data_IF_641057724318
#
_entry.id   IF_641057724318
#
_cell.length_a   1.000
_cell.length_b   1.000
_cell.length_c   1.000
_cell.angle_alpha   90.00
_cell.angle_beta   90.00
_cell.angle_gamma   90.00
#
_symmetry.space_group_name_H-M   'P 1'
#
loop_
_entity.id
_entity.type
_entity.pdbx_description
1 polymer ?
#
# COMPACT_ATOMS: atom_id res chain seq x y z
N UNK A 1 -18.36 1.39 -4.71
CA UNK A 1 -18.27 1.82 -6.21
C UNK A 1 -17.08 3.03 -6.32
N UNK A 2 -16.56 2.82 -5.00
CA UNK A 2 -15.39 3.91 -4.87
C UNK A 2 -14.11 3.18 -4.93
N UNK A 3 -14.00 1.35 -5.06
CA UNK A 3 -12.79 0.54 -5.58
C UNK A 3 -11.94 0.83 -6.73
N UNK A 4 -13.11 0.98 -8.25
CA UNK A 4 -12.20 1.55 -9.02
C UNK A 4 -11.69 2.82 -9.40
N UNK A 5 -12.31 4.28 -8.93
CA UNK A 5 -11.75 5.08 -8.22
C UNK A 5 -10.17 4.84 -7.55
N UNK A 6 -10.10 4.61 -6.98
CA UNK A 6 -8.93 4.58 -6.20
C UNK A 6 -7.84 3.58 -6.63
N UNK A 7 -8.60 2.29 -6.99
CA UNK A 7 -7.25 1.97 -8.28
C UNK A 7 -6.90 2.37 -9.57
N UNK A 8 -7.59 3.26 -10.07
CA UNK A 8 -6.86 4.44 -11.05
C UNK A 8 -6.01 5.40 -10.36
N UNK A 9 -6.56 5.88 -9.10
CA UNK A 9 -6.28 7.53 -8.27
C UNK A 9 -4.57 6.53 -7.84
N UNK A 10 -4.49 5.05 -6.98
CA UNK A 10 -3.43 4.58 -6.84
C UNK A 10 -2.03 5.15 -7.66
N UNK A 11 -2.17 4.12 -8.54
CA UNK A 11 -0.38 4.28 -9.14
C UNK A 11 -0.25 5.88 -9.77
N UNK A 12 -1.71 6.77 -9.58
CA UNK A 12 -1.10 8.36 -10.44
C UNK A 12 -0.18 8.68 -8.62
N UNK A 13 -1.00 8.80 -7.87
CA UNK A 13 -0.44 9.04 -6.35
C UNK A 13 1.33 8.53 -6.42
N UNK A 14 1.35 7.18 -6.07
CA UNK A 14 2.63 6.37 -6.62
C UNK A 14 3.84 6.89 -7.48
N UNK A 15 3.53 7.26 -8.45
CA UNK A 15 4.10 7.78 -9.59
C UNK A 15 4.87 9.59 -9.09
N UNK A 16 3.38 10.21 -8.97
CA UNK A 16 4.09 11.43 -8.30
C UNK A 16 4.56 11.29 -7.38
N UNK A 17 4.62 10.90 -6.39
CA UNK A 17 5.48 10.81 -4.74
C UNK A 17 7.03 10.45 -5.13
N UNK A 18 7.04 8.83 -5.63
CA UNK A 18 8.13 7.98 -5.94
C UNK A 18 9.37 9.47 -7.25
N UNK A 19 8.46 10.00 -8.20
CA UNK A 19 9.06 11.07 -8.95
C UNK A 19 10.12 11.94 -8.39
N UNK A 20 9.25 12.46 -7.16
CA UNK A 20 9.61 13.39 -6.09
C UNK A 20 10.58 13.39 -6.00
N UNK A 21 10.95 11.88 -5.21
CA UNK A 21 12.19 11.45 -4.52
C UNK A 21 13.04 10.89 -5.45
N UNK A 22 13.10 10.56 -6.84
CA UNK A 22 13.83 10.19 -8.00
C UNK A 22 14.66 11.86 -8.19
N UNK A 23 13.80 12.86 -8.90
CA UNK A 23 14.27 14.15 -9.24
C UNK A 23 14.79 14.46 -8.31
N UNK A 24 14.92 14.59 -6.69
CA UNK A 24 15.40 15.40 -5.63
C UNK A 24 16.66 14.70 -5.39
N UNK A 25 17.03 13.42 -6.28
CA UNK A 25 18.15 12.49 -5.94
C UNK A 25 18.01 11.28 -4.86
N UNK A 26 18.05 10.35 -5.33
CA UNK A 26 18.30 9.05 -4.16
C UNK A 26 19.14 9.31 -3.59
N UNK A 27 19.30 9.39 -2.73
CA UNK A 27 20.45 9.46 -1.86
C UNK A 27 19.33 8.13 -0.47
N UNK A 28 20.62 7.41 0.49
CA UNK A 28 19.84 6.31 1.38
C UNK A 28 19.19 7.68 2.04
N UNK A 29 19.69 8.77 2.45
CA UNK A 29 18.71 9.61 3.88
C UNK A 29 17.37 9.77 3.44
N UNK A 30 17.06 9.99 1.95
CA UNK A 30 15.75 10.52 1.00
C UNK A 30 15.30 9.22 1.28
N UNK A 31 15.67 8.28 1.08
CA UNK A 31 14.64 6.97 0.43
C UNK A 31 14.34 6.93 2.13
N UNK A 32 15.43 6.40 3.01
CA UNK A 32 14.92 6.24 4.46
C UNK A 32 13.88 7.34 4.76
N UNK A 33 13.83 8.62 4.66
CA UNK A 33 12.70 9.71 5.29
C UNK A 33 11.38 9.62 4.32
N UNK A 34 11.70 9.17 2.87
CA UNK A 34 10.14 8.68 2.00
C UNK A 34 9.65 8.04 2.93
N UNK A 35 10.34 6.81 3.33
CA UNK A 35 9.50 5.26 3.64
C UNK A 35 9.23 5.76 5.03
N UNK A 36 9.61 6.26 6.03
CA UNK A 36 8.99 6.84 7.14
C UNK A 36 8.45 7.64 7.42
N UNK A 37 8.27 8.40 6.08
CA UNK A 37 7.23 9.65 6.04
C UNK A 37 5.71 9.34 5.41
N UNK A 38 6.03 8.19 4.47
CA UNK A 38 4.84 7.31 3.50
C UNK A 38 4.51 6.38 4.27
N UNK A 39 5.42 5.04 4.78
CA UNK A 39 4.51 4.35 5.54
C UNK A 39 4.50 4.23 6.90
N UNK A 40 5.41 4.98 7.72
CA UNK A 40 5.17 4.74 9.29
C UNK A 40 4.07 5.55 9.76
N UNK A 41 4.15 6.85 9.27
CA UNK A 41 3.52 7.52 10.01
C UNK A 41 1.61 7.44 9.33
N UNK A 42 1.35 6.69 8.67
CA UNK A 42 0.21 6.04 8.55
C UNK A 42 -0.62 4.88 9.59
N UNK A 43 0.25 4.43 10.58
CA UNK A 43 -0.48 4.00 11.60
C UNK A 43 -0.81 4.99 12.68
N UNK A 44 -0.68 5.43 12.99
CA UNK A 44 -0.93 7.10 14.10
C UNK A 44 -2.34 7.51 13.64
N UNK A 45 -2.17 7.97 12.10
CA UNK A 45 -3.12 8.68 11.71
C UNK A 45 -4.39 7.42 11.13
N UNK A 46 -3.94 6.24 10.93
CA UNK A 46 -5.19 5.41 10.92
C UNK A 46 -5.53 5.04 12.11
N UNK A 47 -4.84 5.01 13.01
CA UNK A 47 -5.96 5.42 14.46
C UNK A 47 -6.42 6.61 14.34
N UNK A 48 -6.26 7.52 14.46
CA UNK A 48 -6.88 8.82 14.15
C UNK A 48 -8.16 8.82 13.39
N UNK A 49 -8.29 8.08 12.31
CA UNK A 49 -9.22 7.75 11.13
C UNK A 49 -9.98 7.27 11.79
N UNK A 50 -9.94 6.26 12.51
CA UNK A 50 -10.92 5.14 13.02
C UNK A 50 -11.77 5.35 13.75
N UNK A 51 -10.97 6.43 15.00
CA UNK A 51 -11.46 7.43 16.12
C UNK A 51 -12.24 8.28 15.74
N UNK A 52 -12.14 9.23 14.56
CA UNK A 52 -12.83 10.39 13.56
C UNK A 52 -13.56 10.12 12.29
N UNK A 53 -14.28 9.02 11.81
CA UNK A 53 -14.24 8.55 10.40
C UNK A 53 -15.10 9.80 9.03
N UNK A 54 -15.50 10.87 10.15
CA UNK A 54 -15.58 12.40 9.51
C UNK A 54 -14.93 12.75 9.15
N UNK A 55 -13.35 12.51 9.19
CA UNK A 55 -12.29 13.43 8.57
C UNK A 55 -11.70 12.47 7.29
N UNK A 56 -12.27 11.17 7.12
CA UNK A 56 -11.86 10.67 6.17
C UNK A 56 -11.80 11.56 4.42
N UNK A 57 -12.48 12.28 4.38
CA UNK A 57 -13.00 12.52 3.54
C UNK A 57 -12.20 13.94 3.11
N UNK A 58 -11.79 14.76 4.24
CA UNK A 58 -10.96 15.84 4.16
C UNK A 58 -9.42 15.50 3.97
N UNK A 59 -9.64 14.13 4.87
CA UNK A 59 -7.71 14.03 4.75
C UNK A 59 -7.64 13.05 2.99
N UNK A 60 -8.53 12.60 2.64
CA UNK A 60 -8.60 12.31 1.15
C UNK A 60 -8.29 13.48 -0.05
N UNK A 61 -9.24 14.59 0.31
CA UNK A 61 -9.08 16.18 -0.72
C UNK A 61 -7.58 16.35 -0.18
N UNK A 62 -7.21 16.62 1.09
CA UNK A 62 -5.90 17.08 1.54
C UNK A 62 -4.93 15.99 1.12
N UNK A 63 -4.72 14.81 1.08
CA UNK A 63 -3.77 13.68 0.28
C UNK A 63 -3.30 14.56 -1.29
N UNK A 64 -4.43 14.46 -1.92
CA UNK A 64 -4.37 14.61 -3.61
C UNK A 64 -3.55 16.46 -3.57
N UNK A 65 -4.15 17.32 -3.01
CA UNK A 65 -3.57 18.48 -2.94
C UNK A 65 -1.96 18.65 -2.16
N UNK A 66 -1.60 18.09 -1.19
CA UNK A 66 -0.13 17.92 -0.85
C UNK A 66 0.30 17.22 -2.07
N UNK A 67 0.02 15.85 -2.26
CA UNK A 67 0.74 15.89 -3.55
C UNK A 67 0.99 16.42 -4.33
N UNK A 68 0.25 17.25 -4.92
CA UNK A 68 0.06 17.85 -6.34
C UNK A 68 1.05 19.29 -5.48
N UNK A 69 0.83 19.84 -4.60
CA UNK A 69 2.01 21.11 -4.02
C UNK A 69 3.47 20.29 -3.94
N UNK A 70 3.76 19.29 -3.68
CA UNK A 70 4.99 18.46 -3.50
C UNK A 70 5.70 18.57 -5.28
N UNK A 71 4.44 18.03 -6.00
CA UNK A 71 4.86 17.71 -7.31
C UNK A 71 5.18 19.65 -7.72
N UNK A 72 4.15 20.10 -7.57
CA UNK A 72 4.82 22.07 -8.07
C UNK A 72 5.83 22.25 -7.60
N UNK A 73 6.22 22.06 -6.19
CA UNK A 73 7.50 22.59 -5.67
C UNK A 73 8.73 21.60 -6.30
N UNK A 74 8.36 20.44 -6.36
CA UNK A 74 9.77 19.70 -7.02
C UNK A 74 10.01 20.28 -8.72
N UNK A 75 8.82 20.40 -9.82
CA UNK A 75 9.36 21.59 -10.79
C UNK A 75 10.01 22.81 -10.54
N UNK A 76 9.60 23.91 -9.00
CA UNK A 76 9.89 24.65 -9.18
C UNK A 76 12.05 24.29 -8.25
N UNK A 77 12.43 23.26 -8.09
CA UNK A 77 13.55 23.06 -7.73
C UNK A 77 13.57 22.58 -6.16
N UNK A 78 12.71 22.94 -5.21
CA UNK A 78 12.43 23.12 -3.76
C UNK A 78 12.21 21.77 -3.10
N UNK A 79 13.14 21.37 -3.45
CA UNK A 79 13.34 19.27 -3.29
C UNK A 79 13.14 19.12 -1.97
N UNK A 80 13.92 19.18 -0.69
CA UNK A 80 13.03 19.15 0.55
C UNK A 80 11.28 19.14 1.02
N UNK A 81 11.12 20.39 0.85
CA UNK A 81 10.08 20.83 0.72
C UNK A 81 8.78 19.68 -0.37
N UNK A 82 8.99 19.50 -1.16
CA UNK A 82 8.75 18.67 -2.34
C UNK A 82 8.51 17.30 -1.76
N UNK A 83 9.60 16.83 -0.90
CA UNK A 83 9.62 15.27 -0.70
C UNK A 83 9.03 15.10 0.95
N UNK A 84 8.46 16.36 1.57
CA UNK A 84 7.63 15.99 2.85
C UNK A 84 6.20 16.25 2.10
N UNK A 85 5.53 16.92 1.32
CA UNK A 85 4.56 17.02 1.04
C UNK A 85 4.34 16.11 0.17
N UNK A 86 4.90 15.23 -0.89
CA UNK A 86 4.35 14.22 -1.57
C UNK A 86 4.22 13.15 -0.86
N UNK A 87 5.25 13.14 0.37
CA UNK A 87 5.00 11.62 1.17
C UNK A 87 4.28 11.54 2.05
N UNK A 88 3.79 13.01 2.94
CA UNK A 88 2.20 13.49 3.82
C UNK A 88 1.03 12.94 2.68
N UNK A 89 1.39 13.71 1.49
CA UNK A 89 0.40 13.30 0.88
C UNK A 89 -0.34 11.76 0.34
N UNK A 90 0.90 11.03 -0.29
CA UNK A 90 1.14 9.75 -0.24
C UNK A 90 0.14 9.06 1.00
N UNK A 91 0.65 9.35 1.84
CA UNK A 91 0.55 8.39 3.16
C UNK A 91 -1.15 8.53 3.69
N UNK A 92 -1.44 9.96 3.49
CA UNK A 92 -2.73 9.93 3.54
C UNK A 92 -3.61 9.55 2.52
N UNK A 93 -3.35 9.29 1.57
CA UNK A 93 -4.07 8.90 -0.05
C UNK A 93 -4.14 7.60 0.61
N UNK A 94 -2.96 7.01 0.42
CA UNK A 94 -3.08 5.07 0.64
C UNK A 94 -3.78 5.04 2.02
N UNK A 95 -4.07 5.84 3.13
CA UNK A 95 -4.62 5.75 4.37
C UNK A 95 -6.38 5.50 3.80
N UNK A 96 -6.34 6.22 3.68
CA UNK A 96 -7.98 7.08 3.45
C UNK A 96 -9.08 6.27 2.26
N UNK A 97 -7.73 5.73 1.45
CA UNK A 97 -8.27 4.61 0.32
C UNK A 97 -8.23 3.40 1.02
N UNK A 98 -7.03 2.80 1.30
CA UNK A 98 -7.30 1.02 2.06
C UNK A 98 -8.05 1.25 2.94
N UNK A 99 -8.17 1.98 3.75
CA UNK A 99 -9.42 2.31 5.03
C UNK A 99 -10.94 2.05 4.43
N UNK A 100 -10.84 3.24 3.64
CA UNK A 100 -12.32 3.44 2.95
C UNK A 100 -12.66 1.27 1.97
N UNK A 101 -11.93 1.09 1.17
CA UNK A 101 -11.79 -0.14 0.65
C UNK A 101 -12.38 -1.37 1.54
N UNK A 102 -11.07 -1.24 3.05
CA UNK A 102 -11.37 -2.29 4.29
C UNK A 102 -12.52 -2.24 4.33
N UNK A 103 -13.09 -1.39 5.00
CA UNK A 103 -14.39 -1.02 6.06
C UNK A 103 -15.66 -0.91 4.35
N UNK A 104 -16.01 -0.72 3.31
CA UNK A 104 -16.79 -0.89 2.02
C UNK A 104 -17.04 -2.43 1.71
N UNK A 105 -16.14 -3.32 1.78
CA UNK A 105 -16.26 -4.50 1.55
C UNK A 105 -15.72 -5.65 2.82
N UNK A 106 -16.06 -5.11 4.12
CA UNK A 106 -16.13 -6.25 5.33
C UNK A 106 -14.93 -7.11 5.62
N UNK A 107 -13.60 -6.12 4.98
CA UNK A 107 -12.36 -6.82 4.95
C UNK A 107 -12.06 -7.68 3.67
N UNK A 108 -12.39 -8.14 3.00
CA UNK A 108 -12.11 -9.14 1.65
C UNK A 108 -10.90 -8.37 1.08
N UNK A 109 -10.19 -9.83 0.57
CA UNK A 109 -8.92 -9.83 0.52
C UNK A 109 -8.67 -9.31 -1.06
N UNK A 110 -10.08 -10.08 -1.59
CA UNK A 110 -10.05 -9.27 -3.45
C UNK A 110 -10.02 -7.70 -4.04
N UNK A 111 -10.80 -6.75 -3.21
CA UNK A 111 -10.93 -5.79 -3.46
C UNK A 111 -9.94 -4.60 -2.78
N UNK A 112 -9.37 -5.44 -1.91
CA UNK A 112 -8.07 -4.89 -1.15
C UNK A 112 -6.73 -5.48 -1.79
N UNK A 113 -6.50 -6.31 -2.55
CA UNK A 113 -5.50 -6.47 -3.23
C UNK A 113 -5.32 -6.46 -4.54
N UNK A 114 -6.92 -5.92 -4.85
CA UNK A 114 -6.88 -5.11 -6.34
C UNK A 114 -6.68 -3.95 -6.02
N UNK A 115 -7.12 -3.01 -5.16
CA UNK A 115 -6.41 -1.67 -4.95
C UNK A 115 -4.77 -1.62 -4.49
N UNK A 116 -4.32 -2.40 -4.24
CA UNK A 116 -2.96 -2.11 -3.97
C UNK A 116 -1.90 -2.39 -4.57
N UNK A 117 -2.87 -3.29 -5.69
CA UNK A 117 -1.92 -3.94 -6.84
C UNK A 117 -1.29 -3.00 -7.78
N UNK A 118 -2.09 -2.52 -7.77
CA UNK A 118 -1.97 -1.07 -9.22
C UNK A 118 -0.92 -0.31 -8.61
N UNK A 119 -0.47 -0.02 -7.24
CA UNK A 119 0.20 0.97 -6.69
C UNK A 119 2.21 0.43 -6.91
N UNK A 120 1.83 -1.14 -7.53
CA UNK A 120 3.33 -1.44 -8.12
C UNK A 120 4.28 -0.62 -9.43
N UNK A 121 2.52 -0.83 -10.42
CA UNK A 121 2.72 0.08 -11.72
C UNK A 121 2.73 1.35 -11.93
N UNK A 122 2.60 2.51 -10.86
CA UNK A 122 2.58 3.65 -9.90
C UNK A 122 4.35 3.97 -10.07
N UNK A 123 4.73 3.04 -9.24
CA UNK A 123 5.89 3.48 -8.75
C UNK A 123 7.11 2.79 -9.86
N UNK A 124 6.99 1.87 -10.41
CA UNK A 124 7.80 1.30 -11.66
C UNK A 124 7.72 2.23 -12.50
N UNK A 125 6.32 3.13 -12.97
CA UNK A 125 6.50 4.52 -14.31
C UNK A 125 7.15 5.49 -13.96
N UNK A 126 6.85 5.67 -12.46
CA UNK A 126 7.55 7.28 -11.51
C UNK A 126 9.26 6.93 -11.58
N UNK A 127 9.61 5.53 -11.19
CA UNK A 127 11.09 5.45 -11.31
C UNK A 127 11.77 5.64 -12.52
N UNK A 128 11.01 5.19 -13.92
CA UNK A 128 11.62 4.72 -14.58
C UNK A 128 11.76 5.95 -15.59
N UNK A 129 10.25 6.98 -15.64
CA UNK A 129 10.27 7.95 -16.77
C UNK A 129 10.76 9.34 -15.91
N UNK A 130 11.02 9.38 -14.90
CA UNK A 130 11.85 10.07 -13.61
C UNK A 130 13.20 10.42 -14.39
N UNK A 131 13.84 9.23 -14.60
CA UNK A 131 15.31 9.16 -14.67
C UNK A 131 15.58 9.62 -16.11
N UNK A 132 14.42 9.62 -16.86
CA UNK A 132 14.56 9.73 -18.47
C UNK A 132 14.41 11.26 -18.90
N UNK A 133 13.10 12.07 -17.80
CA UNK A 133 12.56 13.22 -18.53
C UNK A 133 12.21 14.02 -17.21
N UNK A 134 13.11 13.68 -15.88
CA UNK A 134 12.98 14.60 -14.80
C UNK A 134 11.65 15.54 -14.50
N UNK A 135 11.93 16.74 -14.37
CA UNK A 135 10.51 17.52 -13.94
C UNK A 135 9.62 17.61 -14.88
N UNK A 136 9.76 16.91 -15.89
CA UNK A 136 8.17 17.08 -16.96
C UNK A 136 7.19 16.08 -16.75
N UNK A 137 8.48 14.68 -16.28
CA UNK A 137 7.34 13.73 -15.90
C UNK A 137 6.23 13.94 -14.38
N UNK A 138 7.32 14.56 -13.72
CA UNK A 138 6.26 15.42 -12.25
C UNK A 138 4.65 16.08 -12.63
N UNK A 139 4.91 16.92 -13.58
CA UNK A 139 3.77 17.32 -14.04
C UNK A 139 2.93 16.55 -14.80
N UNK A 140 3.29 15.71 -16.04
CA UNK A 140 2.20 15.36 -16.15
C UNK A 140 1.46 14.29 -15.46
N UNK A 141 2.08 13.47 -14.55
CA UNK A 141 0.87 13.01 -13.59
C UNK A 141 0.77 13.65 -12.68
N UNK A 142 1.09 14.78 -12.46
CA UNK A 142 0.44 16.14 -11.41
C UNK A 142 -0.90 16.00 -12.24
N UNK A 143 -0.61 16.59 -13.78
CA UNK A 143 -2.47 16.42 -14.49
C UNK A 143 -3.07 15.82 -14.31
N UNK A 144 -2.52 14.29 -14.33
CA UNK A 144 -3.42 12.96 -14.66
C UNK A 144 -4.04 12.75 -12.80
N UNK A 145 -3.25 13.30 -11.97
CA UNK A 145 -3.55 13.27 -10.47
C UNK A 145 -4.42 13.95 -10.34
N UNK A 146 -4.52 15.83 -10.48
CA UNK A 146 -5.41 16.54 -10.39
C UNK A 146 -6.78 15.89 -11.20
N UNK A 147 -7.04 15.86 -12.59
CA UNK A 147 -8.30 15.48 -13.03
C UNK A 147 -8.78 14.29 -12.09
N UNK A 148 -8.19 13.24 -11.78
CA UNK A 148 -8.62 11.97 -11.80
C UNK A 148 -9.31 11.98 -10.02
N UNK A 149 -8.42 12.87 -9.36
CA UNK A 149 -8.86 13.17 -7.98
C UNK A 149 -9.80 14.63 -8.04
N UNK A 150 -9.67 15.40 -8.94
CA UNK A 150 -11.15 16.31 -9.08
C UNK A 150 -12.28 15.29 -9.03
N UNK A 151 -12.50 14.22 -10.22
CA UNK A 151 -13.31 13.64 -11.02
C UNK A 151 -13.83 12.80 -9.36
N UNK A 152 -12.84 12.37 -8.96
CA UNK A 152 -13.04 11.50 -7.41
C UNK A 152 -13.51 12.07 -6.28
N UNK A 153 -13.40 13.25 -6.26
CA UNK A 153 -14.53 14.33 -4.93
C UNK A 153 -15.17 14.42 -5.87
N UNK A 154 -15.64 14.92 -7.10
CA UNK A 154 -16.99 15.12 -7.32
C UNK A 154 -18.32 13.74 -7.16
N UNK A 155 -17.47 12.68 -7.29
CA UNK A 155 -17.95 11.21 -7.60
C UNK A 155 -18.59 10.66 -5.94
N UNK A 156 -17.41 11.65 -4.78
CA UNK A 156 -17.27 11.30 -3.43
C UNK A 156 -18.90 11.55 -3.08
N UNK A 157 -19.59 12.08 -3.60
CA UNK A 157 -21.18 12.70 -2.74
C UNK A 157 -21.56 12.02 -1.98
N UNK A 158 -22.17 11.55 -0.87
CA UNK A 158 -22.74 11.85 0.09
C UNK A 158 -22.71 10.03 0.31
N UNK A 159 -21.46 9.26 0.41
CA UNK A 159 -21.51 8.04 1.77
C UNK A 159 -20.12 8.30 2.46
N UNK A 160 -20.18 9.14 3.29
CA UNK A 160 -18.73 8.81 4.47
C UNK A 160 -19.48 7.97 5.44
N UNK A 161 -19.23 6.83 5.19
CA UNK A 161 -19.26 5.96 6.49
C UNK A 161 -20.62 5.11 6.15
N UNK A 162 -20.48 4.11 5.53
CA UNK A 162 -21.93 2.73 5.98
C UNK A 162 -21.62 2.87 7.51
N UNK A 163 -22.98 3.04 8.05
CA UNK A 163 -22.71 3.18 9.51
C UNK A 163 -22.75 1.85 9.36
N UNK A 164 -21.85 1.06 10.53
CA UNK A 164 -21.33 -0.66 10.60
C UNK A 164 -23.49 -0.84 10.90
N UNK A 165 -23.37 -2.22 9.94
CA UNK A 165 -24.29 -3.03 10.50
C UNK A 165 -24.34 -3.36 11.89
N UNK A 166 -25.46 -2.96 12.39
CA UNK A 166 -26.20 -3.38 14.14
C UNK A 166 -24.81 -5.07 14.37
N UNK A 167 -24.65 -5.83 13.31
CA UNK A 167 -24.43 -7.22 13.51
C UNK A 167 -23.04 -6.62 13.66
N UNK A 168 -22.55 -5.75 12.40
CA UNK A 168 -21.00 -5.32 12.92
C UNK A 168 -20.78 -4.84 13.75
N UNK A 169 -21.57 -3.91 14.30
CA UNK A 169 -21.65 -2.99 15.50
C UNK A 169 -21.44 -3.61 16.77
N UNK A 170 -22.42 -4.69 16.66
CA UNK A 170 -22.19 -5.81 17.96
C UNK A 170 -21.12 -7.05 17.93
N UNK A 171 -20.29 -7.24 16.97
CA UNK A 171 -19.07 -7.69 16.46
C UNK A 171 -18.42 -7.16 16.81
N UNK A 172 -18.02 -5.31 16.74
CA UNK A 172 -16.77 -5.06 17.31
C UNK A 172 -17.04 -4.56 18.74
N UNK A 173 -18.29 -4.13 19.24
CA UNK A 173 -18.59 -4.07 20.60
C UNK A 173 -18.03 -5.76 21.35
N UNK A 174 -18.47 -6.43 20.62
CA UNK A 174 -18.09 -7.88 21.26
C UNK A 174 -16.61 -8.43 21.33
N UNK A 175 -15.68 -7.67 20.73
CA UNK A 175 -14.06 -8.15 20.54
C UNK A 175 -14.07 -7.21 21.53
N UNK A 176 -14.04 -6.09 21.43
CA UNK A 176 -13.97 -4.36 22.47
C UNK A 176 -14.04 -5.16 23.75
N UNK A 177 -15.39 -5.84 24.57
CA UNK A 177 -15.51 -6.35 25.75
C UNK A 177 -15.13 -7.82 26.20
N UNK A 178 -14.08 -8.55 25.20
CA UNK A 178 -13.13 -9.69 25.10
C UNK A 178 -14.01 -11.15 25.71
N UNK A 179 -15.68 -11.15 25.45
CA UNK A 179 -16.06 -12.15 25.79
C UNK A 179 -15.59 -13.28 24.40
N UNK A 180 -14.75 -13.68 24.32
CA UNK A 180 -14.43 -14.77 23.74
C UNK A 180 -12.84 -14.80 22.77
N UNK A 181 -12.01 -14.05 23.22
CA UNK A 181 -10.14 -14.46 22.40
C UNK A 181 -9.85 -13.92 23.44
N UNK A 182 -8.79 -14.50 23.77
CA UNK A 182 -8.02 -14.16 24.74
C UNK A 182 -7.10 -13.28 24.25
N UNK A 183 -6.93 -12.31 24.74
CA UNK A 183 -6.20 -10.93 24.14
C UNK A 183 -4.76 -11.03 23.99
N UNK A 184 -4.51 -12.17 24.95
CA UNK A 184 -2.86 -12.24 24.57
C UNK A 184 -2.57 -13.11 23.34
N UNK A 185 -3.36 -14.44 22.78
CA UNK A 185 -3.62 -14.56 21.72
C UNK A 185 -3.68 -13.76 20.64
N UNK A 186 -4.71 -12.93 20.66
CA UNK A 186 -4.94 -11.94 19.46
C UNK A 186 -3.78 -11.31 19.19
N UNK A 187 -2.68 -10.62 20.25
CA UNK A 187 -2.14 -9.54 20.07
C UNK A 187 -0.63 -10.27 19.37
N UNK A 188 -0.73 -11.81 19.90
CA UNK A 188 0.49 -12.74 19.16
C UNK A 188 0.32 -13.00 17.78
N UNK A 189 -0.99 -13.21 17.40
CA UNK A 189 -0.74 -13.51 16.03
C UNK A 189 -0.79 -12.24 15.08
N UNK A 190 -1.58 -10.99 15.37
CA UNK A 190 -1.07 -9.64 14.52
C UNK A 190 0.49 -9.39 15.10
N UNK A 191 1.26 -9.43 15.88
CA UNK A 191 2.76 -9.55 15.63
C UNK A 191 3.35 -10.40 14.82
N UNK A 192 2.62 -11.44 14.86
CA UNK A 192 3.08 -13.13 13.91
C UNK A 192 2.25 -12.51 12.22
N UNK A 193 1.23 -11.51 12.10
CA UNK A 193 0.74 -10.74 10.61
C UNK A 193 1.89 -9.37 10.28
N UNK A 194 2.57 -9.13 11.60
CA UNK A 194 3.34 -8.01 11.40
C UNK A 194 4.80 -8.29 10.93
N UNK A 195 5.28 -9.28 11.31
CA UNK A 195 6.58 -10.05 11.03
C UNK A 195 6.57 -10.15 10.00
N UNK A 196 5.92 -10.92 9.55
CA UNK A 196 5.17 -11.94 8.02
C UNK A 196 5.17 -10.52 6.92
N UNK A 197 4.93 -9.27 7.43
CA UNK A 197 4.69 -8.11 5.82
C UNK A 197 5.79 -7.73 6.24
N UNK A 198 6.88 -7.33 7.37
CA UNK A 198 8.06 -6.63 7.41
C UNK A 198 8.57 -7.88 6.66
N UNK A 199 9.29 -9.32 6.38
CA UNK A 199 9.53 -10.36 5.92
C UNK A 199 9.66 -10.55 4.37
N UNK A 200 8.17 -9.92 4.17
CA UNK A 200 7.71 -9.98 2.80
C UNK A 200 8.02 -8.59 1.94
N UNK A 201 8.23 -7.16 2.72
CA UNK A 201 8.67 -6.23 2.51
C UNK A 201 10.14 -6.22 2.10
N UNK A 202 11.20 -6.88 2.75
CA UNK A 202 12.42 -7.13 2.67
C UNK A 202 12.74 -8.32 1.42
N UNK A 203 12.14 -9.49 1.76
CA UNK A 203 11.83 -10.39 0.46
C UNK A 203 11.70 -9.79 -1.12
N UNK A 204 10.50 -9.04 -1.06
CA UNK A 204 10.11 -8.16 -2.41
C UNK A 204 11.13 -6.70 -2.76
N UNK A 205 11.76 -6.20 -1.73
CA UNK A 205 12.77 -5.23 -2.50
C UNK A 205 13.78 -6.19 -2.77
N UNK A 206 14.53 -7.08 -2.19
CA UNK A 206 15.66 -7.59 -2.88
C UNK A 206 15.53 -8.50 -4.21
N UNK A 207 14.22 -9.02 -4.23
CA UNK A 207 14.24 -9.84 -5.43
C UNK A 207 13.44 -8.21 -6.56
N UNK A 208 12.94 -7.34 -6.19
CA UNK A 208 13.21 -6.25 -6.90
C UNK A 208 14.33 -5.46 -7.74
N UNK A 209 15.53 -5.68 -6.62
CA UNK A 209 16.74 -5.16 -6.70
C UNK A 209 17.74 -5.69 -7.94
N UNK A 210 17.49 -7.14 -7.85
CA UNK A 210 17.91 -8.07 -8.80
C UNK A 210 16.94 -8.06 -10.20
N UNK A 211 15.94 -7.75 -10.12
CA UNK A 211 15.04 -7.80 -11.38
C UNK A 211 15.16 -6.45 -12.15
N UNK A 212 15.26 -5.07 -11.19
CA UNK A 212 15.17 -3.91 -11.94
C UNK A 212 16.98 -3.69 -12.63
N UNK A 213 18.38 -4.06 -11.87
CA UNK A 213 19.51 -4.55 -12.38
C UNK A 213 19.53 -5.42 -13.38
N UNK A 214 18.45 -5.86 -13.89
CA UNK A 214 18.73 -6.61 -14.90
C UNK A 214 18.30 -6.15 -16.61
N UNK A 215 17.90 -5.24 -16.19
CA UNK A 215 17.58 -4.26 -17.42
C UNK A 215 16.10 -4.00 -17.35
N UNK A 216 15.12 -3.36 -18.68
CA UNK A 216 13.87 -2.78 -18.61
C UNK A 216 13.34 -4.04 -18.66
N UNK A 217 13.23 -5.01 -19.80
CA UNK A 217 12.20 -5.88 -19.97
C UNK A 217 12.33 -6.75 -18.45
N UNK A 218 13.02 -7.32 -17.94
CA UNK A 218 12.64 -7.80 -16.39
C UNK A 218 12.44 -6.79 -15.26
N UNK A 219 12.65 -5.35 -15.40
CA UNK A 219 12.08 -4.55 -14.19
C UNK A 219 10.32 -4.40 -15.07
N UNK A 220 9.86 -4.31 -16.23
CA UNK A 220 8.70 -4.55 -16.48
C UNK A 220 7.88 -5.67 -15.90
N UNK A 221 8.39 -6.83 -15.89
CA UNK A 221 7.99 -8.06 -15.82
C UNK A 221 8.45 -8.02 -14.44
N UNK A 222 9.28 -7.86 -13.66
CA UNK A 222 9.02 -7.23 -12.18
C UNK A 222 7.97 -6.94 -11.60
N UNK A 223 7.59 -5.53 -11.82
CA UNK A 223 6.00 -4.50 -11.55
C UNK A 223 5.11 -5.54 -11.96
N UNK A 224 5.04 -6.15 -13.20
CA UNK A 224 3.87 -6.78 -13.87
C UNK A 224 3.40 -8.37 -12.76
N UNK A 225 4.64 -8.93 -11.93
CA UNK A 225 4.39 -10.09 -11.23
C UNK A 225 4.14 -9.46 -10.02
N UNK A 226 4.27 -8.59 -9.55
CA UNK A 226 4.47 -7.83 -8.52
C UNK A 226 2.77 -7.75 -8.38
N UNK A 227 2.15 -6.74 -9.06
CA UNK A 227 1.07 -6.27 -9.26
C UNK A 227 -0.13 -7.65 -9.89
N UNK A 228 0.46 -8.66 -9.98
CA UNK A 228 -0.35 -9.91 -10.78
C UNK A 228 -0.24 -10.54 -9.11
N UNK A 229 0.66 -10.74 -8.43
CA UNK A 229 0.15 -11.08 -7.24
C UNK A 229 -0.23 -10.56 -6.38
N UNK A 230 0.18 -9.14 -5.62
CA UNK A 230 -1.28 -8.64 -5.06
C UNK A 230 -2.42 -8.77 -5.03
N UNK A 231 -2.94 -8.93 -7.01
CA UNK A 231 -4.42 -9.20 -6.86
C UNK A 231 -4.59 -10.66 -6.66
N UNK A 232 -3.95 -11.48 -7.43
CA UNK A 232 -4.37 -12.92 -7.22
C UNK A 232 -4.27 -13.32 -5.53
N UNK A 233 -3.36 -12.85 -5.08
CA UNK A 233 -3.65 -13.16 -3.83
C UNK A 233 -4.67 -13.06 -2.66
N UNK A 234 -5.02 -11.58 -3.09
CA UNK A 234 -6.49 -11.19 -2.64
C UNK A 234 -7.57 -12.03 -3.04
N UNK A 235 -7.72 -12.35 -4.15
CA UNK A 235 -8.91 -13.27 -4.72
C UNK A 235 -9.02 -14.57 -4.39
N UNK A 236 -7.58 -15.17 -4.42
CA UNK A 236 -7.33 -16.36 -3.71
C UNK A 236 -7.70 -16.95 -2.59
N UNK A 237 -7.08 -15.81 -1.18
CA UNK A 237 -7.27 -16.08 -0.58
C UNK A 237 -8.93 -16.05 0.12
N UNK A 238 -9.62 -15.00 -0.57
CA UNK A 238 -11.65 -15.14 -0.31
C UNK A 238 -11.69 -16.48 -0.84
N UNK A 239 -10.95 -17.51 -1.79
CA UNK A 239 -11.67 -18.16 -2.49
C UNK A 239 -11.26 -19.52 -2.03
N UNK A 240 -10.08 -19.49 -1.19
CA UNK A 240 -9.37 -20.99 -0.82
C UNK A 240 -9.01 -21.08 0.81
N UNK A 241 -9.25 -19.35 1.59
CA UNK A 241 -8.77 -19.36 2.79
C UNK A 241 -8.02 -18.22 2.99
N UNK A 242 -8.08 -17.40 3.89
CA UNK A 242 -6.81 -16.14 3.51
C UNK A 242 -5.26 -17.28 4.44
N UNK A 243 -5.41 -18.02 5.49
CA UNK A 243 -4.45 -18.89 6.15
C UNK A 243 -3.78 -19.67 5.31
N UNK A 244 -4.67 -20.30 4.27
CA UNK A 244 -4.13 -21.71 3.15
C UNK A 244 -3.06 -20.73 2.56
N UNK A 245 -3.65 -19.49 1.69
CA UNK A 245 -2.98 -18.31 0.82
C UNK A 245 -1.57 -17.86 1.36
N UNK A 246 -1.86 -17.51 2.55
CA UNK A 246 -1.07 -16.82 3.49
C UNK A 246 0.62 -17.73 3.66
N UNK A 247 0.08 -18.63 4.32
CA UNK A 247 1.10 -20.04 4.45
C UNK A 247 1.76 -20.06 3.69
N UNK A 248 1.04 -20.47 2.12
CA UNK A 248 1.78 -21.13 0.58
C UNK A 248 2.41 -19.99 0.44
N UNK A 249 1.90 -18.91 0.59
CA UNK A 249 3.32 -17.32 0.01
C UNK A 249 4.72 -17.03 0.75
N UNK A 250 4.44 -17.89 2.41
CA UNK A 250 5.44 -17.59 3.03
C UNK A 250 6.45 -18.67 2.91
N UNK A 251 5.83 -20.10 3.03
CA UNK A 251 6.50 -21.31 2.58
C UNK A 251 7.21 -20.74 1.54
N UNK A 252 6.65 -20.41 0.29
CA UNK A 252 7.23 -20.77 -1.06
C UNK A 252 7.99 -19.67 -1.11
N UNK A 253 7.80 -18.57 -0.41
CA UNK A 253 9.06 -17.41 -0.36
C UNK A 253 10.32 -17.59 0.20
N UNK A 254 10.00 -18.41 1.48
CA UNK A 254 11.07 -19.23 2.06
C UNK A 254 11.86 -19.84 1.29
N UNK A 255 11.41 -20.87 0.64
CA UNK A 255 12.13 -21.86 -0.02
C UNK A 255 12.60 -21.27 -1.02
N UNK A 256 12.14 -19.99 -1.69
CA UNK A 256 12.64 -19.52 -3.48
C UNK A 256 13.86 -18.76 -2.35
N UNK A 257 14.05 -17.53 -1.63
CA UNK A 257 14.88 -17.06 -1.04
C UNK A 257 16.88 -18.39 -1.04
N UNK A 258 16.31 -19.74 -0.48
CA UNK A 258 17.39 -20.26 0.00
C UNK A 258 17.92 -20.86 -1.61
N UNK A 259 16.63 -20.74 -2.79
CA UNK A 259 17.01 -21.80 -3.60
C UNK A 259 17.68 -20.90 -5.15
N UNK A 260 17.57 -19.53 -5.08
CA UNK A 260 17.57 -18.24 -6.26
C UNK A 260 18.58 -18.24 -6.08
N UNK A 261 19.46 -17.98 -7.03
CA UNK A 261 20.65 -17.59 -7.41
C UNK A 261 20.77 -16.92 -7.97
N UNK A 262 21.87 -15.89 -8.41
CA UNK A 262 21.62 -14.44 -9.31
C UNK A 262 21.64 -14.32 -10.22
N UNK A 263 22.22 -15.54 -11.14
CA UNK A 263 21.60 -15.52 -12.33
C UNK A 263 20.22 -16.31 -12.88
N UNK A 264 19.40 -16.45 -11.73
CA UNK A 264 17.93 -17.34 -12.43
C UNK A 264 17.02 -16.13 -12.01
N UNK A 265 17.02 -15.55 -12.97
CA UNK A 265 15.78 -13.83 -13.00
C UNK A 265 14.34 -14.37 -13.38
N UNK A 266 13.93 -15.75 -14.05
CA UNK A 266 13.17 -16.43 -13.36
C UNK A 266 12.48 -16.93 -11.86
N UNK A 267 13.52 -17.43 -11.40
CA UNK A 267 13.51 -17.75 -9.62
C UNK A 267 13.11 -16.71 -9.46
N UNK A 268 13.67 -15.26 -9.50
CA UNK A 268 13.70 -13.92 -8.58
C UNK A 268 12.24 -13.72 -9.01
N UNK A 269 11.48 -13.36 -10.15
CA UNK A 269 10.47 -13.17 -10.39
C UNK A 269 9.48 -13.94 -10.25
N UNK A 270 9.10 -15.25 -9.62
CA UNK A 270 8.74 -16.47 -8.72
C UNK A 270 8.58 -15.70 -7.64
N UNK A 271 9.90 -15.40 -7.27
CA UNK A 271 9.76 -15.15 -5.88
C UNK A 271 9.03 -13.94 -5.47
N UNK A 272 9.39 -12.73 -6.34
CA UNK A 272 8.48 -11.32 -6.39
C UNK A 272 7.26 -11.45 -6.23
N UNK A 273 6.29 -12.65 -7.46
CA UNK A 273 5.39 -13.04 -7.60
C UNK A 273 4.91 -13.94 -6.22
N UNK A 274 5.00 -15.31 -5.63
CA UNK A 274 4.55 -15.56 -4.55
C UNK A 274 4.83 -14.82 -3.25
N UNK A 275 5.98 -14.44 -3.40
CA UNK A 275 6.07 -13.17 -1.80
C UNK A 275 4.64 -12.29 -1.22
N UNK A 276 4.29 -12.03 -3.02
CA UNK A 276 3.04 -10.73 -3.00
C UNK A 276 1.89 -11.42 -2.83
N UNK A 277 1.39 -12.84 -2.75
CA UNK A 277 0.48 -13.42 -2.85
C UNK A 277 -0.45 -13.32 -1.60
N UNK A 278 0.65 -13.09 -0.13
CA UNK A 278 0.40 -13.04 0.96
C UNK A 278 -0.73 -11.14 1.45
N UNK A 279 -0.10 -10.58 0.57
CA UNK A 279 -0.09 -9.31 0.39
C UNK A 279 -2.26 -8.60 0.91
N UNK A 280 -2.76 -9.07 0.40
CA UNK A 280 -4.27 -8.72 0.04
C UNK A 280 -5.20 -10.13 1.47
N UNK A 281 -4.48 -11.48 1.25
CA UNK A 281 -4.84 -12.15 2.94
C UNK A 281 -4.68 -11.74 4.42
N UNK A 282 -3.27 -11.78 4.26
CA UNK A 282 -2.73 -10.55 5.18
C UNK A 282 -3.37 -9.30 6.02
N UNK A 283 -3.46 -8.67 4.92
CA UNK A 283 -4.05 -7.25 5.27
C UNK A 283 -5.80 -7.88 5.80
N UNK A 284 -6.16 -8.51 5.17
CA UNK A 284 -7.62 -9.17 5.21
C UNK A 284 -7.52 -9.46 6.73
N UNK A 285 -6.61 -10.39 7.36
CA UNK A 285 -6.46 -10.99 8.90
C UNK A 285 -6.44 -9.77 9.83
N UNK A 286 -5.24 -8.87 9.67
CA UNK A 286 -4.92 -7.71 10.44
C UNK A 286 -6.53 -6.74 10.65
N UNK A 287 -7.20 -6.70 9.71
CA UNK A 287 -8.56 -6.16 9.56
C UNK A 287 -9.39 -7.03 10.50
N UNK A 288 -9.65 -8.18 10.52
CA UNK A 288 -10.52 -8.99 11.62
C UNK A 288 -9.94 -8.59 12.97
N UNK A 289 -8.28 -8.91 13.12
CA UNK A 289 -7.90 -8.75 14.26
C UNK A 289 -8.01 -7.56 14.93
N UNK A 290 -7.88 -6.26 14.31
CA UNK A 290 -7.92 -4.87 14.59
C UNK A 290 -9.57 -4.27 14.61
N UNK A 291 -10.63 -5.99 15.02
CA UNK A 291 -12.21 -5.22 15.18
C UNK A 291 -12.63 -4.56 14.14
N UNK A 292 -12.18 -4.85 12.89
CA UNK A 292 -12.35 -3.99 11.45
C UNK A 292 -12.71 -2.09 11.68
N UNK A 293 -11.69 -1.94 12.58
CA UNK A 293 -10.30 -1.15 12.42
C UNK A 293 -9.72 -0.61 11.06
N UNK A 294 -10.17 -0.20 9.94
CA UNK A 294 -9.62 -0.33 8.62
C UNK A 294 -8.67 0.79 8.70
N UNK A 295 -8.56 1.79 9.72
CA UNK A 295 -7.51 2.56 9.72
C UNK A 295 -6.30 1.83 10.06
N UNK A 296 -6.20 1.49 11.22
CA UNK A 296 -5.66 0.86 12.37
C UNK A 296 -4.93 -0.25 11.72
N UNK A 297 -5.78 -1.06 10.83
CA UNK A 297 -5.69 -2.33 10.38
C UNK A 297 -4.24 -1.90 8.84
N UNK A 298 -4.69 -1.10 8.00
CA UNK A 298 -4.06 -0.34 6.81
C UNK A 298 -2.57 -0.07 7.43
N UNK A 299 -2.68 1.24 8.36
CA UNK A 299 -1.59 1.70 8.50
C UNK A 299 -0.35 0.52 9.55
N UNK A 300 -0.74 -0.37 10.54
CA UNK A 300 -0.07 -1.23 10.82
C UNK A 300 0.82 -2.37 9.92
N UNK A 301 -0.15 -2.31 8.85
CA UNK A 301 0.52 -2.71 7.46
C UNK A 301 1.37 -2.12 7.40
N UNK A 302 1.34 -0.90 6.57
CA UNK A 302 2.33 0.06 6.02
C UNK A 302 3.72 0.50 7.58
N UNK A 303 3.38 0.17 8.48
CA UNK A 303 4.52 0.50 9.20
C UNK A 303 5.31 -1.15 9.29
N UNK A 304 4.44 -2.25 9.18
CA UNK A 304 5.13 -3.48 9.04
C UNK A 304 6.18 -3.34 7.32
N UNK A 305 5.74 -2.76 6.40
CA UNK A 305 5.92 -2.68 5.31
C UNK A 305 7.87 -1.47 5.82
N UNK A 306 7.56 -0.91 5.96
CA UNK A 306 8.65 0.15 6.75
C UNK A 306 9.78 -0.52 7.50
N UNK A 307 9.46 -1.25 8.73
CA UNK A 307 10.03 -2.04 9.05
C UNK A 307 11.32 -2.97 8.31
N UNK A 308 10.54 -3.57 7.59
CA UNK A 308 11.11 -4.96 6.50
C UNK A 308 11.88 -3.89 5.09
N UNK A 309 12.06 -2.52 5.14
CA UNK A 309 12.73 -1.54 4.07
C UNK A 309 13.81 -1.29 4.92
N UNK A 310 14.38 -0.81 6.17
CA UNK A 310 15.18 -0.72 6.94
C UNK A 310 16.52 -1.80 6.91
#
# INVERSE_FOLDING_TARGET
MMLPLFTILHPLVDACSVTVLVVGGMSWQRVLAYNALAFATQFPLGVALDVRPGLVRGAFAASVALTLAGVGLCACGVAPAALVLACVGNALFHLTAGKSVLDAHGGRGGPIGLFISTGALGLFAGMKLAGGHGPWCCLGFGVALAAAGAWGMVRWRGRTGARPSPKEAAGRAGCMDGRGFCPSVGMLILLGLFALVAWRSWAGLTAGEMTNGAGLAFACAGAAVTWAGKAAGGWLGDRFGRWWVTAVSVVGSLSLCFLCRPEQMAAWLTLLFVSQLATGPVLSLMYDRSCGAGGTAFGLNCLALFMGSL
#
